data_IF_305794388271
#
_entry.id   IF_305794388271
#
_cell.length_a   1.000
_cell.length_b   1.000
_cell.length_c   1.000
_cell.angle_alpha   90.00
_cell.angle_beta   90.00
_cell.angle_gamma   90.00
#
_symmetry.space_group_name_H-M   'P 1'
#
loop_
_entity.id
_entity.type
_entity.pdbx_description
1 polymer ?
#
# COMPACT_ATOMS: atom_id res chain seq x y z
N UNK A 1 40.74 10.82 54.96
CA UNK A 1 39.41 11.64 54.55
C UNK A 1 39.50 12.84 53.75
N UNK A 2 38.16 13.49 53.10
CA UNK A 2 37.23 12.68 52.08
C UNK A 2 37.17 13.84 51.09
N UNK A 3 36.52 13.43 49.95
CA UNK A 3 35.97 14.04 48.74
C UNK A 3 36.63 14.69 48.26
N UNK A 4 36.44 14.50 46.78
CA UNK A 4 35.71 13.49 45.97
C UNK A 4 35.21 14.28 44.43
N UNK A 5 35.39 14.30 42.97
CA UNK A 5 35.01 14.87 41.68
C UNK A 5 33.67 14.43 41.77
N UNK A 6 32.60 15.28 42.17
CA UNK A 6 31.26 15.26 42.01
C UNK A 6 30.88 14.81 40.29
N UNK A 7 30.09 13.86 40.06
CA UNK A 7 29.16 13.85 39.42
C UNK A 7 29.49 13.51 37.41
N UNK A 8 29.65 12.96 37.20
CA UNK A 8 28.42 11.50 36.89
C UNK A 8 26.91 12.31 36.65
N UNK A 9 26.52 12.52 35.23
CA UNK A 9 25.18 12.82 34.84
C UNK A 9 25.40 12.12 33.76
N UNK A 10 24.98 10.49 32.61
CA UNK A 10 24.07 10.42 33.26
C UNK A 10 23.35 10.38 31.67
N UNK A 11 23.46 9.45 31.17
CA UNK A 11 23.15 9.23 29.69
C UNK A 11 21.42 9.00 30.19
N UNK A 12 20.67 9.89 29.44
CA UNK A 12 19.34 10.47 29.03
C UNK A 12 18.98 10.17 27.37
N UNK A 13 18.72 8.77 27.17
CA UNK A 13 18.49 8.43 26.08
C UNK A 13 16.41 8.51 26.29
N UNK A 14 16.76 9.48 25.29
CA UNK A 14 15.29 10.11 24.36
C UNK A 14 15.39 9.80 23.31
N UNK A 15 14.49 8.66 22.91
CA UNK A 15 14.15 8.25 22.07
C UNK A 15 12.78 9.07 21.64
N UNK A 16 12.86 9.45 20.56
CA UNK A 16 11.33 9.74 19.87
C UNK A 16 10.04 8.47 19.53
N UNK A 17 9.75 7.90 20.43
CA UNK A 17 8.45 6.82 19.97
C UNK A 17 8.44 6.78 18.94
N UNK A 18 8.03 5.81 18.75
CA UNK A 18 7.09 5.61 17.38
C UNK A 18 6.11 6.00 17.21
N UNK A 19 5.92 7.22 16.48
CA UNK A 19 4.79 7.34 15.94
C UNK A 19 4.05 6.38 14.99
N UNK A 20 3.08 5.26 14.85
CA UNK A 20 2.45 4.69 14.59
C UNK A 20 1.10 5.73 14.73
N UNK A 21 1.20 6.47 13.49
CA UNK A 21 -0.04 7.40 12.97
C UNK A 21 -0.67 5.92 12.45
N UNK A 22 -1.42 5.22 13.18
CA UNK A 22 -3.20 4.80 12.95
C UNK A 22 -3.70 5.36 12.05
N UNK A 23 -3.62 5.59 10.73
CA UNK A 23 -4.47 6.58 10.13
C UNK A 23 -5.88 6.01 9.86
N UNK A 24 -6.80 4.86 10.92
CA UNK A 24 -7.88 5.08 10.88
C UNK A 24 -8.50 5.81 9.68
N UNK A 25 -9.29 5.29 8.93
CA UNK A 25 -10.39 6.26 8.01
C UNK A 25 -10.35 6.42 6.09
N UNK A 26 -10.73 5.14 5.97
CA UNK A 26 -11.20 4.77 4.24
C UNK A 26 -11.93 3.16 3.87
N UNK A 27 -12.64 3.14 4.76
CA UNK A 27 -14.16 2.23 4.75
C UNK A 27 -14.69 2.52 4.23
N UNK A 28 -14.53 2.83 2.44
CA UNK A 28 -16.20 3.20 1.47
C UNK A 28 -16.90 1.94 1.87
N UNK A 29 -17.86 1.58 3.17
CA UNK A 29 -18.94 1.04 2.88
C UNK A 29 -19.88 0.95 1.58
N UNK A 30 -19.11 -0.09 0.92
CA UNK A 30 -20.35 -0.52 -0.38
C UNK A 30 -21.66 -0.97 0.12
N UNK A 31 -22.86 -0.37 -0.32
CA UNK A 31 -24.17 -0.94 -0.18
C UNK A 31 -24.25 -2.44 0.17
N UNK A 32 -25.02 -2.84 1.34
CA UNK A 32 -25.76 -3.57 2.34
C UNK A 32 -26.37 -4.16 1.10
N UNK A 33 -26.03 -5.83 1.05
CA UNK A 33 -26.81 -6.67 0.36
C UNK A 33 -28.16 -6.83 1.28
N UNK A 34 -29.55 -6.03 1.36
CA UNK A 34 -30.46 -6.15 1.61
C UNK A 34 -30.77 -7.91 2.11
N UNK A 35 -30.67 -8.59 3.13
CA UNK A 35 -31.03 -10.12 3.54
C UNK A 35 -32.56 -10.07 3.39
N UNK A 36 -32.61 -10.52 2.43
CA UNK A 36 -34.09 -11.70 1.60
C UNK A 36 -34.01 -12.64 2.09
N UNK A 37 -34.69 -13.42 3.23
CA UNK A 37 -34.37 -14.67 3.63
C UNK A 37 -35.47 -15.47 2.97
N UNK A 38 -34.99 -16.64 1.73
CA UNK A 38 -36.15 -17.48 1.40
C UNK A 38 -35.29 -19.02 1.53
N UNK A 39 -35.79 -18.95 2.83
CA UNK A 39 -35.04 -21.19 2.96
C UNK A 39 -36.14 -21.47 2.36
N UNK A 40 -35.49 -22.47 1.55
CA UNK A 40 -35.78 -23.85 0.52
C UNK A 40 -34.90 -24.75 0.63
N UNK A 41 -35.60 -25.98 1.79
CA UNK A 41 -34.63 -27.10 1.40
C UNK A 41 -34.73 -27.51 0.40
N UNK A 42 -33.85 -27.67 -0.21
CA UNK A 42 -33.58 -28.00 -1.75
C UNK A 42 -32.45 -28.90 -2.14
N UNK A 43 -32.57 -30.48 -1.46
CA UNK A 43 -32.32 -31.74 -1.83
C UNK A 43 -30.55 -31.60 -1.96
N UNK A 44 -30.17 -32.44 -0.31
CA UNK A 44 -28.75 -33.15 -0.24
C UNK A 44 -28.26 -33.94 -1.78
N UNK A 45 -27.51 -32.87 -2.75
CA UNK A 45 -27.54 -33.82 -3.78
C UNK A 45 -25.78 -34.42 -3.34
N UNK A 46 -25.58 -35.64 -2.36
CA UNK A 46 -24.38 -36.07 -2.19
C UNK A 46 -24.49 -36.67 -3.16
N UNK A 47 -23.42 -35.95 -4.86
CA UNK A 47 -23.23 -36.72 -5.72
C UNK A 47 -21.98 -36.78 -6.31
N UNK A 48 -20.99 -37.54 -5.91
CA UNK A 48 -19.53 -38.02 -6.20
C UNK A 48 -18.16 -37.40 -6.16
N UNK A 49 -18.15 -37.57 -4.83
CA UNK A 49 -16.58 -36.99 -3.64
C UNK A 49 -15.07 -37.06 -4.73
N UNK A 50 -15.18 -38.08 -5.22
CA UNK A 50 -13.94 -38.46 -5.99
C UNK A 50 -13.53 -37.96 -7.42
N UNK A 51 -14.38 -37.14 -8.06
CA UNK A 51 -13.58 -36.24 -9.24
C UNK A 51 -13.71 -34.66 -8.87
N UNK A 52 -14.67 -34.53 -7.87
CA UNK A 52 -14.76 -32.91 -7.75
C UNK A 52 -13.12 -32.67 -6.98
N UNK A 53 -12.50 -33.31 -6.40
CA UNK A 53 -11.05 -33.20 -5.74
C UNK A 53 -10.34 -32.97 -6.74
N UNK A 54 -9.70 -34.06 -7.65
CA UNK A 54 -8.87 -33.84 -8.90
C UNK A 54 -9.31 -32.58 -9.32
N UNK A 55 -10.64 -31.89 -10.20
CA UNK A 55 -11.06 -30.85 -10.30
C UNK A 55 -10.93 -29.66 -9.51
N UNK A 56 -10.78 -29.68 -8.21
CA UNK A 56 -10.44 -28.52 -7.04
C UNK A 56 -9.45 -28.31 -7.22
N UNK A 57 -8.45 -29.43 -7.05
CA UNK A 57 -6.87 -29.08 -7.09
C UNK A 57 -6.06 -28.72 -8.49
N UNK A 58 -7.17 -28.81 -9.50
CA UNK A 58 -6.39 -28.10 -10.85
C UNK A 58 -6.82 -26.52 -10.98
N UNK A 59 -8.28 -26.09 -10.10
CA UNK A 59 -8.83 -25.04 -10.04
C UNK A 59 -7.45 -24.16 -9.02
N UNK A 60 -7.08 -24.52 -8.39
CA UNK A 60 -6.31 -24.28 -7.09
C UNK A 60 -4.93 -23.70 -7.56
N UNK A 61 -4.52 -24.58 -8.41
CA UNK A 61 -3.43 -24.55 -8.62
C UNK A 61 -3.43 -23.35 -10.22
N UNK A 62 -4.12 -23.36 -10.96
CA UNK A 62 -4.65 -22.44 -11.89
C UNK A 62 -4.37 -20.93 -11.23
N UNK A 63 -5.01 -21.02 -10.14
CA UNK A 63 -5.27 -19.59 -9.48
C UNK A 63 -4.03 -19.45 -8.58
N UNK A 64 -3.18 -19.82 -8.25
CA UNK A 64 -1.62 -19.42 -7.49
C UNK A 64 -0.81 -19.63 -8.54
N UNK A 65 -1.39 -20.28 -10.10
CA UNK A 65 -0.43 -19.54 -10.90
C UNK A 65 -0.44 -17.97 -11.50
N UNK A 66 -2.05 -18.29 -11.39
CA UNK A 66 -2.09 -16.49 -11.53
C UNK A 66 -1.72 -15.62 -10.90
N UNK A 67 -2.22 -15.42 -9.57
CA UNK A 67 -1.63 -14.79 -8.40
C UNK A 67 -0.07 -14.55 -8.40
N UNK A 68 0.68 -15.58 -8.48
CA UNK A 68 2.16 -15.86 -9.21
C UNK A 68 2.63 -14.43 -10.03
N UNK A 69 1.92 -14.95 -11.15
CA UNK A 69 1.93 -14.04 -12.44
C UNK A 69 1.54 -12.24 -12.11
N UNK A 70 0.57 -12.10 -11.26
CA UNK A 70 0.72 -10.59 -11.08
C UNK A 70 0.93 -10.24 -10.18
N UNK A 71 1.99 -10.51 -8.88
CA UNK A 71 2.62 -10.19 -7.94
C UNK A 71 3.99 -10.03 -8.45
N UNK A 72 4.43 -11.23 -9.88
CA UNK A 72 5.47 -10.86 -10.52
C UNK A 72 5.79 -9.48 -11.52
N UNK A 73 4.56 -9.14 -12.12
CA UNK A 73 3.85 -8.19 -13.07
C UNK A 73 3.67 -6.63 -11.68
N UNK A 74 3.57 -6.90 -10.84
CA UNK A 74 3.58 -5.80 -9.61
C UNK A 74 5.04 -5.67 -9.18
N UNK A 75 6.13 -6.34 -9.13
CA UNK A 75 7.23 -6.29 -8.44
C UNK A 75 8.16 -5.66 -9.85
N UNK A 76 7.83 -6.11 -10.99
CA UNK A 76 8.75 -5.45 -11.86
C UNK A 76 8.11 -3.92 -11.92
N UNK A 77 6.63 -3.57 -11.90
CA UNK A 77 6.65 -2.51 -12.58
C UNK A 77 6.85 -1.24 -11.05
N UNK A 78 7.01 -1.70 -9.86
CA UNK A 78 7.47 -0.86 -8.26
C UNK A 78 9.45 -0.69 -8.61
N UNK A 79 9.57 -1.64 -8.94
CA UNK A 79 11.25 -2.19 -9.41
C UNK A 79 11.65 -1.09 -10.56
N UNK A 80 10.65 -0.62 -11.34
CA UNK A 80 11.01 0.59 -12.36
C UNK A 80 10.68 1.89 -11.90
N UNK A 81 9.74 2.05 -10.59
CA UNK A 81 9.08 3.42 -10.64
C UNK A 81 9.51 3.87 -9.13
N UNK A 82 9.75 2.79 -8.22
CA UNK A 82 10.61 2.62 -6.71
C UNK A 82 12.06 3.37 -7.17
N UNK A 83 12.80 3.46 -8.16
CA UNK A 83 14.01 3.96 -8.16
C UNK A 83 14.16 5.30 -7.33
N UNK A 84 15.26 5.64 -6.64
CA UNK A 84 15.53 6.70 -6.39
C UNK A 84 15.48 7.85 -6.95
N UNK A 85 14.75 9.05 -6.71
CA UNK A 85 15.84 10.47 -7.57
C UNK A 85 17.01 11.26 -6.93
N UNK A 86 17.45 10.97 -8.10
CA UNK A 86 19.10 11.64 -8.30
C UNK A 86 18.78 13.04 -7.86
N UNK A 87 19.11 13.21 -6.53
CA UNK A 87 18.83 14.76 -6.32
C UNK A 87 20.88 15.39 -7.25
N UNK A 88 19.92 16.47 -7.21
CA UNK A 88 20.18 17.61 -8.27
C UNK A 88 19.94 17.23 -9.92
N UNK A 89 19.21 16.36 -10.32
CA UNK A 89 18.39 16.77 -11.22
C UNK A 89 18.19 17.38 -12.01
N UNK A 90 18.42 18.06 -13.22
CA UNK A 90 17.68 19.28 -13.54
C UNK A 90 16.80 19.01 -14.44
N UNK A 91 15.07 19.81 -14.22
CA UNK A 91 13.70 19.11 -14.51
C UNK A 91 13.76 20.32 -16.47
N UNK A 92 13.80 19.20 -16.80
CA UNK A 92 13.96 20.36 -18.16
C UNK A 92 12.95 19.92 -18.92
N UNK A 93 12.29 20.75 -20.18
CA UNK A 93 10.94 20.24 -21.00
C UNK A 93 9.74 20.63 -19.85
N UNK A 94 8.69 20.04 -20.39
CA UNK A 94 7.34 19.65 -19.86
C UNK A 94 7.69 20.12 -18.50
N UNK A 95 8.44 19.27 -17.34
CA UNK A 95 8.33 19.51 -16.02
C UNK A 95 8.71 20.84 -15.61
N UNK A 96 9.50 21.26 -16.19
CA UNK A 96 9.85 22.64 -15.70
C UNK A 96 8.62 23.84 -16.33
N UNK A 97 8.20 23.56 -17.35
CA UNK A 97 7.31 24.39 -17.63
C UNK A 97 6.27 24.15 -16.84
N UNK A 98 5.54 23.07 -16.22
CA UNK A 98 4.91 22.54 -15.31
C UNK A 98 5.04 23.08 -13.97
N UNK A 99 6.65 23.57 -13.41
CA UNK A 99 6.90 24.08 -12.12
C UNK A 99 6.84 25.57 -12.38
N UNK A 100 6.74 25.94 -13.51
CA UNK A 100 6.84 27.29 -13.95
C UNK A 100 5.60 27.78 -14.07
N UNK A 101 4.84 26.99 -14.39
CA UNK A 101 3.19 27.78 -14.10
C UNK A 101 2.84 27.58 -12.66
N UNK A 102 3.25 26.73 -11.89
CA UNK A 102 2.89 26.53 -10.47
C UNK A 102 3.31 28.07 -9.75
N UNK A 103 4.56 28.10 -9.91
CA UNK A 103 5.46 29.75 -9.55
C UNK A 103 4.35 30.74 -9.86
N UNK A 104 3.91 30.70 -11.25
CA UNK A 104 3.43 32.00 -11.45
C UNK A 104 1.80 31.65 -10.50
N UNK A 105 1.01 30.96 -10.99
CA UNK A 105 -0.14 30.44 -9.85
C UNK A 105 0.14 31.19 -8.43
N UNK A 106 1.13 30.83 -7.90
CA UNK A 106 1.69 31.07 -6.36
C UNK A 106 1.91 33.05 -6.58
N UNK A 107 2.26 33.33 -7.53
CA UNK A 107 2.49 34.93 -7.57
C UNK A 107 1.86 35.90 -8.05
N UNK A 108 0.41 35.39 -7.88
CA UNK A 108 -0.72 35.77 -8.97
C UNK A 108 -0.20 36.18 -10.33
N UNK A 109 0.58 35.65 -11.07
CA UNK A 109 1.29 36.19 -11.99
C UNK A 109 0.22 34.83 -13.01
N UNK A 110 0.07 35.16 -14.42
CA UNK A 110 -0.55 34.60 -15.86
C UNK A 110 0.49 33.35 -15.62
N UNK A 111 0.32 31.95 -15.42
CA UNK A 111 0.96 30.89 -15.90
C UNK A 111 1.46 30.94 -17.62
N UNK A 112 2.42 30.19 -18.07
CA UNK A 112 3.36 30.67 -18.93
C UNK A 112 2.45 29.52 -20.42
N UNK A 113 2.38 30.06 -21.30
CA UNK A 113 1.26 28.87 -22.62
C UNK A 113 2.11 27.69 -22.87
#
# INVERSE_FOLDING_TARGET
GPAGPDQAAAEDGSDPEAGAEDSSGGSEAGPEPEAGAESGPGEAGAGSGEGAGAAGLSEAQAELAAQRVERERIARRKAEREHPVEAGGKLSGRAADLLAAVRAVESGAKAPA
#
